data_IF_719471154140
#
_entry.id   IF_719471154140
#
_cell.length_a   1.000
_cell.length_b   1.000
_cell.length_c   1.000
_cell.angle_alpha   90.00
_cell.angle_beta   90.00
_cell.angle_gamma   90.00
#
_symmetry.space_group_name_H-M   'P 1'
#
loop_
_entity.id
_entity.type
_entity.pdbx_description
1 polymer ?
#
# COMPACT_ATOMS: atom_id res chain seq x y z
N UNK A 1 -3.72 -18.61 -12.02
CA UNK A 1 -3.08 -16.82 -12.08
C UNK A 1 -1.92 -17.60 -13.06
N UNK A 2 -2.22 -17.28 -14.16
CA UNK A 2 -1.05 -17.66 -14.99
C UNK A 2 0.37 -16.30 -15.40
N UNK A 3 -0.03 -15.24 -15.17
CA UNK A 3 1.03 -13.79 -14.84
C UNK A 3 1.79 -14.09 -13.69
N UNK A 4 1.11 -14.92 -12.50
CA UNK A 4 1.95 -15.34 -10.88
C UNK A 4 3.10 -15.77 -11.23
N UNK A 5 2.70 -17.06 -12.26
CA UNK A 5 3.49 -18.10 -12.06
C UNK A 5 4.98 -17.79 -13.61
N UNK A 6 4.88 -16.54 -13.88
CA UNK A 6 6.17 -16.05 -14.86
C UNK A 6 6.50 -14.84 -13.81
N UNK A 7 6.66 -14.98 -12.41
CA UNK A 7 7.36 -13.71 -11.62
C UNK A 7 8.99 -14.19 -11.90
N UNK A 8 9.23 -15.37 -11.82
CA UNK A 8 10.95 -15.67 -12.23
C UNK A 8 11.60 -15.29 -13.46
N UNK A 9 11.10 -15.41 -14.51
CA UNK A 9 10.91 -14.92 -15.67
C UNK A 9 11.25 -13.33 -16.18
N UNK A 10 10.25 -12.98 -15.36
CA UNK A 10 9.87 -11.15 -15.14
C UNK A 10 11.28 -10.66 -14.73
N UNK A 11 11.54 -11.44 -13.16
CA UNK A 11 12.60 -10.59 -12.56
C UNK A 11 13.47 -10.99 -13.24
N UNK A 12 14.10 -11.88 -13.70
CA UNK A 12 15.36 -12.62 -14.45
C UNK A 12 15.56 -11.44 -15.58
N UNK A 13 14.28 -11.32 -16.69
CA UNK A 13 14.33 -10.07 -17.83
C UNK A 13 15.08 -8.78 -17.34
N UNK A 14 14.20 -8.54 -16.11
CA UNK A 14 14.60 -7.00 -15.83
C UNK A 14 15.58 -6.99 -15.07
N UNK A 15 16.26 -7.74 -14.67
CA UNK A 15 17.69 -7.72 -13.65
C UNK A 15 18.75 -7.69 -15.35
N UNK A 16 18.53 -8.38 -16.16
CA UNK A 16 19.51 -7.84 -17.37
C UNK A 16 19.19 -7.00 -17.93
N UNK A 17 18.01 -6.16 -17.91
CA UNK A 17 17.91 -4.77 -18.46
C UNK A 17 18.42 -3.58 -17.53
N UNK A 18 18.42 -4.01 -16.42
CA UNK A 18 19.06 -3.13 -15.63
C UNK A 18 21.22 -3.26 -15.48
N UNK A 19 21.54 -4.41 -15.53
CA UNK A 19 22.44 -4.40 -15.59
C UNK A 19 23.32 -4.35 -17.27
N UNK A 20 22.55 -4.48 -18.34
CA UNK A 20 22.99 -3.68 -19.23
C UNK A 20 22.46 -1.98 -19.64
N UNK A 21 22.13 -1.86 -18.54
CA UNK A 21 22.30 0.11 -18.82
C UNK A 21 20.61 0.46 -19.28
N UNK A 22 19.96 -0.46 -20.00
CA UNK A 22 18.61 0.12 -20.85
C UNK A 22 17.49 0.56 -19.61
N UNK A 23 17.75 0.64 -18.53
CA UNK A 23 17.21 1.20 -17.64
C UNK A 23 17.53 2.30 -17.39
N UNK A 24 18.80 2.34 -16.88
CA UNK A 24 19.99 3.63 -16.81
C UNK A 24 19.85 5.02 -17.70
N UNK A 25 19.74 4.54 -18.83
CA UNK A 25 19.54 5.26 -20.12
C UNK A 25 18.00 6.01 -20.25
N UNK A 26 17.11 5.10 -19.82
CA UNK A 26 15.56 5.29 -19.78
C UNK A 26 15.74 6.42 -18.68
N UNK A 27 16.02 6.20 -17.39
CA UNK A 27 15.84 7.20 -16.86
C UNK A 27 16.77 8.54 -16.92
N UNK A 28 18.07 8.65 -17.26
CA UNK A 28 18.42 9.80 -17.89
C UNK A 28 18.19 10.57 -18.74
N UNK A 29 17.41 9.90 -19.97
CA UNK A 29 16.84 10.58 -21.05
C UNK A 29 15.63 11.31 -20.85
N UNK A 30 15.13 11.82 -19.87
CA UNK A 30 13.86 12.29 -19.23
C UNK A 30 14.80 13.26 -18.19
N UNK A 31 14.63 14.60 -18.85
CA UNK A 31 15.04 15.54 -17.86
C UNK A 31 13.88 16.03 -16.97
N UNK A 32 14.15 16.49 -15.53
CA UNK A 32 13.27 16.68 -14.71
C UNK A 32 12.02 17.97 -15.13
N UNK A 33 12.28 19.11 -16.07
CA UNK A 33 11.40 19.62 -17.18
C UNK A 33 10.11 19.04 -17.25
N UNK A 34 10.70 17.93 -18.27
CA UNK A 34 9.66 17.23 -19.32
C UNK A 34 9.31 16.23 -18.11
N UNK A 35 9.60 15.39 -17.41
CA UNK A 35 8.86 15.16 -16.49
C UNK A 35 7.71 15.50 -15.20
N UNK A 36 8.02 16.76 -15.10
CA UNK A 36 6.99 18.21 -14.48
C UNK A 36 5.51 18.10 -15.55
N UNK A 37 6.34 18.07 -16.54
CA UNK A 37 5.24 18.74 -17.81
C UNK A 37 4.91 17.48 -17.95
N UNK A 38 5.45 16.62 -18.04
CA UNK A 38 4.28 15.32 -17.79
C UNK A 38 3.53 14.89 -17.07
N UNK A 39 3.48 14.88 -16.12
CA UNK A 39 3.48 14.69 -14.29
C UNK A 39 1.82 16.22 -14.26
N UNK A 40 2.10 16.97 -14.61
CA UNK A 40 0.73 18.00 -14.52
C UNK A 40 0.18 17.87 -16.04
N UNK A 41 0.48 17.38 -17.15
CA UNK A 41 -0.35 17.38 -18.07
C UNK A 41 -1.00 15.71 -18.56
N UNK A 42 -0.20 15.12 -18.24
CA UNK A 42 -0.54 13.00 -18.32
C UNK A 42 -0.65 12.36 -16.56
N UNK A 43 -0.16 13.19 -15.95
CA UNK A 43 -0.07 12.24 -14.64
C UNK A 43 -1.31 13.15 -13.75
N UNK A 44 -1.68 14.11 -13.63
CA UNK A 44 -2.98 14.79 -12.84
C UNK A 44 -4.07 14.40 -13.46
N UNK A 45 -4.38 14.53 -14.97
CA UNK A 45 -5.73 13.87 -15.10
C UNK A 45 -6.12 12.63 -15.06
N UNK A 46 -5.16 11.58 -15.22
CA UNK A 46 -5.55 10.13 -14.35
C UNK A 46 -5.53 9.77 -13.05
N UNK A 47 -5.44 10.60 -11.87
CA UNK A 47 -5.69 10.37 -10.84
C UNK A 47 -6.96 10.40 -10.65
N UNK A 48 -8.62 10.72 -11.47
CA UNK A 48 -9.10 10.92 -10.61
C UNK A 48 -10.06 8.98 -11.53
N UNK A 49 -9.63 8.63 -12.76
CA UNK A 49 -9.72 7.36 -13.17
C UNK A 49 -8.80 6.35 -12.41
N UNK A 50 -7.93 6.42 -11.76
CA UNK A 50 -7.23 5.70 -11.05
C UNK A 50 -8.00 5.61 -9.52
N UNK A 51 -8.81 6.74 -9.09
CA UNK A 51 -9.26 6.62 -7.74
C UNK A 51 -10.89 5.47 -8.43
N UNK A 52 -11.06 6.01 -9.39
CA UNK A 52 -12.26 5.33 -9.57
C UNK A 52 -12.11 3.51 -10.20
N UNK A 53 -11.19 3.61 -10.64
CA UNK A 53 -10.92 2.08 -10.84
C UNK A 53 -10.11 1.29 -9.59
N UNK A 54 -9.75 2.08 -8.62
CA UNK A 54 -9.07 1.71 -7.49
C UNK A 54 -10.59 1.33 -6.37
N UNK A 55 -11.79 2.25 -6.62
CA UNK A 55 -12.85 2.42 -5.52
C UNK A 55 -13.58 0.66 -5.12
N UNK A 56 -13.74 0.46 -5.79
CA UNK A 56 -14.33 -1.09 -5.15
C UNK A 56 -13.07 -1.53 -4.57
N UNK A 57 -11.97 -2.04 -4.90
CA UNK A 57 -10.77 -2.28 -4.52
C UNK A 57 -10.76 -2.09 -2.99
N UNK A 58 -10.70 -0.45 -2.52
CA UNK A 58 -10.69 -0.19 -1.33
C UNK A 58 -11.91 -0.13 -0.55
N UNK A 59 -13.35 -0.43 -1.05
CA UNK A 59 -14.78 -0.13 -0.78
C UNK A 59 -14.79 -2.35 0.10
N UNK A 60 -13.70 -2.98 -0.38
CA UNK A 60 -13.70 -4.04 -0.53
C UNK A 60 -12.52 -4.52 0.83
N UNK A 61 -11.55 -4.15 0.70
CA UNK A 61 -10.37 -3.90 1.55
C UNK A 61 -11.28 -2.91 2.96
N UNK A 62 -12.12 -2.23 3.00
CA UNK A 62 -12.40 -1.43 3.91
C UNK A 62 -13.43 -2.33 4.70
N UNK A 63 -14.54 -2.95 3.45
CA UNK A 63 -15.26 -3.90 4.51
C UNK A 63 -14.90 -5.17 5.35
N UNK A 64 -13.72 -5.20 4.98
CA UNK A 64 -12.77 -6.56 5.94
C UNK A 64 -12.28 -6.04 7.29
N UNK A 65 -11.46 -4.64 6.93
CA UNK A 65 -10.63 -4.11 7.80
C UNK A 65 -11.39 -3.14 9.01
N UNK A 66 -12.91 -2.28 8.61
CA UNK A 66 -13.02 -1.67 9.71
C UNK A 66 -14.42 -2.60 10.81
N UNK A 67 -14.81 -3.92 10.50
CA UNK A 67 -15.02 -4.96 11.35
C UNK A 67 -14.00 -5.30 12.21
N UNK A 68 -13.17 -5.36 11.89
CA UNK A 68 -11.61 -6.05 12.06
C UNK A 68 -11.31 -4.73 13.31
N UNK A 69 -11.53 -3.34 13.33
CA UNK A 69 -10.93 -2.28 13.85
C UNK A 69 -11.99 -2.56 15.03
N UNK A 70 -13.53 -2.58 14.41
CA UNK A 70 -13.93 -2.17 15.83
C UNK A 70 -14.15 -3.57 16.76
N UNK A 71 -13.70 -4.62 16.40
CA UNK A 71 -13.95 -5.24 17.03
C UNK A 71 -12.45 -5.27 18.53
N UNK A 72 -11.57 -4.76 17.94
CA UNK A 72 -10.47 -4.19 18.22
C UNK A 72 -10.77 -3.32 19.57
N UNK A 73 -11.61 -2.06 19.24
CA UNK A 73 -12.12 -1.22 20.22
C UNK A 73 -13.05 -1.87 21.10
N UNK A 74 -13.93 -2.56 20.93
CA UNK A 74 -14.69 -3.27 21.68
C UNK A 74 -14.23 -4.20 22.80
N UNK A 75 -12.93 -4.44 22.64
CA UNK A 75 -12.06 -5.15 23.11
C UNK A 75 -11.45 -4.24 24.16
N UNK A 76 -10.89 -2.82 23.67
CA UNK A 76 -10.05 -1.67 24.49
C UNK A 76 -10.69 -1.30 25.29
N UNK A 77 -12.54 -1.10 25.16
CA UNK A 77 -13.21 -0.48 26.11
C UNK A 77 -13.83 -1.02 27.30
N UNK A 78 -13.01 -2.54 27.31
CA UNK A 78 -13.41 -3.29 28.31
C UNK A 78 -11.97 -3.57 28.84
N UNK A 79 -11.18 -2.66 28.66
CA UNK A 79 -9.56 -2.76 29.31
C UNK A 79 -9.74 -1.65 30.59
N UNK A 80 -9.23 -1.45 31.48
CA UNK A 80 -8.83 -0.28 32.37
C UNK A 80 -7.94 0.83 31.54
N UNK A 81 -7.77 2.23 32.17
CA UNK A 81 -7.67 3.06 31.49
C UNK A 81 -6.92 4.31 32.30
N UNK A 82 -7.23 4.01 33.64
CA UNK A 82 -6.76 4.83 34.74
C UNK A 82 -5.31 4.96 35.05
N UNK A 83 -4.30 3.95 34.78
CA UNK A 83 -2.68 4.18 35.07
C UNK A 83 -2.15 4.30 34.03
N UNK A 84 -0.73 4.91 33.79
CA UNK A 84 0.44 4.63 33.00
C UNK A 84 0.41 3.12 32.38
N UNK A 85 0.27 2.01 33.14
CA UNK A 85 0.43 0.48 32.88
C UNK A 85 -0.75 0.30 32.00
N UNK A 86 -1.85 0.83 32.31
CA UNK A 86 -3.59 0.59 31.50
C UNK A 86 -3.29 1.15 30.47
N UNK A 87 -3.09 2.46 30.04
CA UNK A 87 -2.42 3.02 29.00
C UNK A 87 -1.56 2.39 27.78
N UNK A 88 -0.31 1.60 28.68
CA UNK A 88 0.55 1.14 27.88
C UNK A 88 -0.32 -0.08 27.58
N UNK A 89 -0.56 -1.47 28.16
CA UNK A 89 -1.55 -2.10 28.08
C UNK A 89 -2.46 -2.51 26.97
N UNK A 90 -3.59 -1.43 26.74
CA UNK A 90 -4.46 -0.45 25.62
C UNK A 90 -3.56 -0.77 24.32
N UNK A 91 -2.64 0.04 24.14
CA UNK A 91 -1.92 0.29 23.07
C UNK A 91 -0.95 -0.84 23.10
N UNK A 92 -0.51 -1.67 23.45
CA UNK A 92 0.39 -3.01 22.90
C UNK A 92 -0.81 -3.99 22.97
N UNK A 93 -1.76 -3.80 23.03
CA UNK A 93 -3.27 -4.90 22.97
C UNK A 93 -3.83 -4.85 21.47
N UNK A 94 -3.62 -3.36 21.20
CA UNK A 94 -4.26 -2.43 19.56
C UNK A 94 -3.04 -2.69 18.52
N UNK A 95 -1.98 -3.33 19.01
CA UNK A 95 -0.90 -3.65 18.07
C UNK A 95 -1.33 -4.69 18.20
N UNK A 96 -1.49 -5.94 19.18
CA UNK A 96 -1.46 -7.69 18.47
C UNK A 96 -2.47 -7.40 17.64
N UNK A 97 -3.54 -6.60 18.33
CA UNK A 97 -4.93 -7.00 17.46
C UNK A 97 -4.64 -6.65 16.21
N UNK A 98 -4.66 -5.49 15.71
CA UNK A 98 -4.06 -4.56 14.03
C UNK A 98 -3.24 -6.10 13.31
N UNK A 99 -2.22 -6.61 13.78
CA UNK A 99 -1.24 -7.30 13.71
C UNK A 99 -1.48 -8.37 12.87
N UNK A 100 -3.08 -8.56 13.73
CA UNK A 100 -3.89 -10.00 12.99
C UNK A 100 -4.24 -9.67 11.67
N UNK A 101 -4.68 -8.84 11.25
CA UNK A 101 -5.51 -8.32 9.93
C UNK A 101 -4.98 -9.05 8.91
N UNK A 102 -5.67 -9.70 8.51
CA UNK A 102 -5.32 -10.63 7.21
C UNK A 102 -6.33 -10.34 5.63
N UNK A 103 -5.74 -9.95 4.43
CA UNK A 103 -6.66 -9.33 3.60
C UNK A 103 -7.02 -10.42 2.81
#
# INVERSE_FOLDING_TARGET
KKAAAKIDKMKERWLKAVEEGKVQRGLEGVGLEEWKDKFLNKGVPRIPAGIDGAKDKVIKFASKLLPHIDAGKAKLEKMPDVTLEDSINRAAEWIRHMSKFKK
#
